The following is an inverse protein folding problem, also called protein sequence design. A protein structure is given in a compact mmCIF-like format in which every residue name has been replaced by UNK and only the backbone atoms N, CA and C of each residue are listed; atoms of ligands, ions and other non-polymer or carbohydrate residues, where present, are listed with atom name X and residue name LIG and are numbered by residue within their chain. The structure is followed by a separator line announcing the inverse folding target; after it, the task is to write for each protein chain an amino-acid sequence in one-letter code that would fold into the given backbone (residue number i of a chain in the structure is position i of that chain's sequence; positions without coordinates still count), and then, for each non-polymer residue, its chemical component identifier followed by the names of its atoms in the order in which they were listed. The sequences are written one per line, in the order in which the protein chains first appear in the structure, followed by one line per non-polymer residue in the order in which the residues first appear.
data_IF_215844081266
#
_entry.id   IF_215844081266
#
_cell.length_a   1.000
_cell.length_b   1.000
_cell.length_c   1.000
_cell.angle_alpha   90.00
_cell.angle_beta   90.00
_cell.angle_gamma   90.00
#
_symmetry.space_group_name_H-M   'P 1'
#
loop_
_entity.id
_entity.type
_entity.pdbx_description
1 polymer ?
#
# COMPACT_ATOMS: atom_id res chain seq x y z
N UNK A 1 -55.75 -76.19 -59.97
CA UNK A 1 -54.78 -77.22 -59.72
C UNK A 1 -53.89 -76.67 -58.85
N UNK A 2 -53.37 -76.92 -58.02
CA UNK A 2 -51.94 -76.80 -56.85
C UNK A 2 -50.88 -75.64 -57.01
N UNK A 3 -50.40 -75.55 -55.68
CA UNK A 3 -50.07 -74.01 -55.22
C UNK A 3 -49.36 -73.86 -54.81
N UNK A 4 -48.79 -72.74 -53.26
CA UNK A 4 -47.49 -72.08 -53.12
C UNK A 4 -47.85 -70.99 -51.86
N UNK A 5 -48.14 -71.41 -50.23
CA UNK A 5 -47.99 -71.70 -49.34
C UNK A 5 -47.65 -70.12 -48.65
N UNK A 6 -48.70 -70.81 -47.44
CA UNK A 6 -48.35 -69.67 -46.08
C UNK A 6 -47.61 -69.93 -45.37
N UNK A 7 -47.18 -69.10 -44.78
CA UNK A 7 -46.46 -69.15 -43.58
C UNK A 7 -47.06 -68.18 -42.47
N UNK A 8 -47.60 -68.38 -41.48
CA UNK A 8 -48.00 -67.55 -40.10
C UNK A 8 -47.33 -67.65 -38.94
N UNK A 9 -46.58 -66.81 -38.83
CA UNK A 9 -47.14 -65.96 -37.26
C UNK A 9 -46.72 -67.12 -36.14
N UNK A 10 -45.56 -66.78 -35.32
CA UNK A 10 -45.83 -66.23 -33.66
C UNK A 10 -45.68 -67.32 -33.08
N UNK A 11 -44.54 -67.51 -31.92
CA UNK A 11 -44.42 -67.45 -30.41
C UNK A 11 -43.67 -66.77 -30.20
N UNK A 12 -42.89 -65.83 -29.19
CA UNK A 12 -43.69 -65.52 -28.00
C UNK A 12 -42.23 -66.38 -26.96
N UNK A 13 -41.66 -65.25 -26.51
CA UNK A 13 -40.48 -65.64 -25.43
C UNK A 13 -41.02 -64.28 -24.20
N UNK A 14 -41.48 -65.11 -23.14
CA UNK A 14 -41.09 -64.50 -21.97
C UNK A 14 -40.57 -63.22 -21.44
N UNK A 15 -40.56 -62.05 -20.51
CA UNK A 15 -40.68 -61.43 -19.56
C UNK A 15 -39.39 -61.36 -18.94
N UNK A 16 -38.44 -60.09 -18.17
CA UNK A 16 -38.87 -58.83 -17.59
C UNK A 16 -37.77 -58.40 -17.21
N UNK A 17 -37.31 -56.79 -16.97
CA UNK A 17 -38.27 -56.04 -16.67
C UNK A 17 -37.88 -54.30 -17.71
N UNK A 18 -38.72 -53.26 -17.71
CA UNK A 18 -38.11 -52.32 -18.02
C UNK A 18 -36.83 -51.42 -17.56
N UNK A 19 -35.80 -51.49 -18.36
CA UNK A 19 -34.61 -51.23 -18.52
C UNK A 19 -34.72 -49.36 -19.18
N UNK A 20 -34.91 -48.22 -18.75
CA UNK A 20 -34.60 -47.09 -19.89
C UNK A 20 -33.56 -46.93 -20.32
N UNK A 21 -34.20 -47.57 -21.94
CA UNK A 21 -33.15 -46.77 -23.00
C UNK A 21 -33.13 -45.17 -23.52
N UNK A 22 -31.81 -44.98 -23.60
CA UNK A 22 -31.95 -43.33 -23.97
C UNK A 22 -32.12 -43.46 -25.16
N UNK A 23 -33.10 -42.21 -25.41
CA UNK A 23 -33.93 -42.24 -27.30
C UNK A 23 -32.36 -42.46 -27.97
N UNK A 24 -32.92 -42.10 -29.70
CA UNK A 24 -31.58 -42.19 -30.46
C UNK A 24 -31.55 -40.38 -31.12
N UNK A 25 -30.02 -40.31 -30.62
CA UNK A 25 -29.51 -39.66 -31.06
C UNK A 25 -30.24 -37.79 -31.75
N UNK A 26 -31.21 -38.26 -32.88
CA UNK A 26 -31.91 -37.95 -33.75
C UNK A 26 -33.39 -37.38 -33.23
N UNK A 27 -33.47 -38.06 -31.91
CA UNK A 27 -35.01 -37.42 -30.76
C UNK A 27 -34.57 -36.51 -29.94
N UNK A 28 -33.23 -35.81 -30.07
CA UNK A 28 -32.70 -35.05 -29.24
C UNK A 28 -31.79 -33.60 -29.80
N UNK A 29 -31.97 -33.82 -30.97
CA UNK A 29 -31.69 -32.95 -31.83
C UNK A 29 -33.08 -31.72 -32.38
N UNK A 30 -34.08 -32.35 -32.42
CA UNK A 30 -35.56 -31.61 -33.21
C UNK A 30 -35.59 -30.08 -31.84
N UNK A 31 -34.82 -29.04 -31.89
CA UNK A 31 -35.66 -27.99 -31.83
C UNK A 31 -34.96 -26.82 -32.58
N UNK A 32 -35.02 -27.29 -33.99
CA UNK A 32 -34.84 -26.39 -34.79
C UNK A 32 -36.63 -25.63 -35.61
N UNK A 33 -37.15 -24.79 -34.91
CA UNK A 33 -38.02 -23.81 -35.05
C UNK A 33 -36.91 -23.33 -36.84
N UNK A 34 -37.48 -24.01 -37.84
CA UNK A 34 -37.34 -23.19 -38.80
C UNK A 34 -37.19 -21.25 -39.13
N UNK A 35 -36.58 -20.72 -40.13
CA UNK A 35 -36.07 -19.26 -39.74
C UNK A 35 -37.39 -18.77 -40.82
N UNK A 36 -38.72 -18.30 -40.41
CA UNK A 36 -39.18 -17.49 -40.92
C UNK A 36 -38.86 -16.20 -41.18
N UNK A 37 -38.95 -15.19 -42.11
CA UNK A 37 -38.65 -13.97 -42.10
C UNK A 37 -37.36 -13.57 -41.40
N UNK A 38 -35.96 -13.39 -42.88
CA UNK A 38 -35.35 -12.18 -42.53
C UNK A 38 -35.72 -11.02 -41.91
N UNK A 39 -35.67 -10.52 -41.09
CA UNK A 39 -36.01 -9.03 -40.85
C UNK A 39 -34.70 -8.56 -40.00
N UNK A 40 -33.91 -7.69 -40.85
CA UNK A 40 -32.30 -7.15 -40.54
C UNK A 40 -32.40 -6.54 -38.67
N UNK A 41 -32.15 -7.49 -38.14
CA UNK A 41 -31.19 -6.57 -36.90
C UNK A 41 -30.83 -8.17 -36.37
N UNK A 42 -29.29 -8.57 -36.29
CA UNK A 42 -28.66 -9.69 -35.52
C UNK A 42 -28.99 -9.45 -33.58
N UNK A 43 -29.64 -9.21 -33.38
CA UNK A 43 -30.27 -8.75 -31.77
C UNK A 43 -28.86 -9.65 -30.94
N UNK A 44 -28.04 -8.70 -30.47
CA UNK A 44 -26.98 -9.43 -29.76
C UNK A 44 -27.91 -9.69 -28.22
N UNK A 45 -27.50 -10.94 -27.81
CA UNK A 45 -28.05 -11.02 -26.68
C UNK A 45 -28.11 -10.06 -25.43
N UNK A 46 -29.40 -10.47 -24.73
CA UNK A 46 -29.44 -9.67 -23.46
C UNK A 46 -28.32 -9.87 -22.52
N UNK A 47 -27.58 -9.06 -21.64
CA UNK A 47 -26.45 -9.49 -20.89
C UNK A 47 -27.15 -10.82 -20.06
N UNK A 48 -28.02 -10.88 -19.09
CA UNK A 48 -28.58 -11.84 -18.47
C UNK A 48 -28.89 -12.93 -19.11
N UNK A 49 -28.93 -13.08 -20.29
CA UNK A 49 -28.91 -14.53 -20.97
C UNK A 49 -28.00 -15.24 -21.71
N UNK A 50 -26.54 -14.53 -21.60
CA UNK A 50 -25.42 -14.98 -21.85
C UNK A 50 -24.98 -16.08 -20.68
N UNK A 51 -24.76 -17.05 -21.15
CA UNK A 51 -24.01 -18.23 -20.52
C UNK A 51 -22.32 -18.38 -20.75
N UNK A 52 -21.91 -17.75 -19.49
CA UNK A 52 -19.98 -17.03 -19.37
C UNK A 52 -19.42 -18.81 -19.36
N UNK A 53 -18.33 -19.07 -19.77
CA UNK A 53 -17.65 -20.30 -19.25
C UNK A 53 -16.69 -19.88 -17.98
N UNK A 54 -16.09 -19.05 -18.03
CA UNK A 54 -15.32 -19.17 -16.87
C UNK A 54 -15.69 -18.47 -15.26
N UNK A 55 -15.08 -18.89 -14.53
CA UNK A 55 -16.01 -19.03 -13.16
C UNK A 55 -15.96 -17.75 -12.50
N UNK A 56 -16.61 -17.22 -11.48
CA UNK A 56 -17.22 -15.77 -10.91
C UNK A 56 -16.22 -16.28 -10.08
N UNK A 57 -15.20 -15.10 -9.70
CA UNK A 57 -14.89 -14.97 -8.25
C UNK A 57 -15.14 -15.02 -7.41
N UNK A 58 -15.12 -15.79 -6.04
CA UNK A 58 -15.47 -15.70 -4.75
C UNK A 58 -15.37 -14.24 -4.12
N UNK A 59 -16.30 -13.63 -3.63
CA UNK A 59 -15.92 -12.35 -2.85
C UNK A 59 -15.92 -12.84 -1.27
N UNK A 60 -15.60 -12.54 -0.51
CA UNK A 60 -15.55 -12.66 1.06
C UNK A 60 -17.08 -12.53 1.55
N UNK A 61 -17.79 -13.45 2.15
CA UNK A 61 -18.91 -13.39 2.64
C UNK A 61 -19.37 -12.17 3.72
N UNK A 62 -18.51 -11.59 3.58
CA UNK A 62 -19.23 -10.32 4.95
C UNK A 62 -20.09 -9.36 3.80
N UNK A 63 -21.01 -9.43 4.52
CA UNK A 63 -22.07 -8.42 3.89
C UNK A 63 -21.66 -7.02 4.20
N UNK A 64 -21.09 -6.53 5.52
CA UNK A 64 -20.59 -5.22 5.47
C UNK A 64 -19.35 -5.02 4.58
N UNK A 65 -18.21 -5.60 4.58
CA UNK A 65 -17.54 -5.45 3.73
C UNK A 65 -17.82 -5.31 2.13
N UNK A 66 -18.85 -6.43 2.21
CA UNK A 66 -19.18 -6.55 0.37
C UNK A 66 -19.70 -5.04 0.27
N UNK A 67 -20.94 -4.26 1.24
CA UNK A 67 -21.88 -2.96 0.88
C UNK A 67 -20.54 -2.00 0.88
N UNK A 68 -19.79 -2.15 1.84
CA UNK A 68 -18.05 -0.83 1.47
C UNK A 68 -17.61 -1.16 0.22
N UNK A 69 -17.40 -2.02 -0.08
CA UNK A 69 -16.63 -2.05 -1.64
C UNK A 69 -17.42 -1.81 -2.75
N UNK A 70 -18.84 -1.93 -2.85
CA UNK A 70 -19.53 -1.53 -3.66
C UNK A 70 -19.81 -0.07 -3.66
N UNK A 71 -19.83 0.46 -2.81
CA UNK A 71 -20.36 1.83 -1.86
C UNK A 71 -18.66 2.80 -2.60
N UNK A 72 -17.30 1.70 -1.94
CA UNK A 72 -15.96 2.46 -2.80
C UNK A 72 -16.27 2.61 -4.55
N UNK A 73 -16.89 1.61 -5.25
CA UNK A 73 -16.89 1.61 -6.81
C UNK A 73 -17.79 2.64 -6.81
N UNK A 74 -19.23 3.16 -6.52
CA UNK A 74 -20.04 3.66 -6.86
C UNK A 74 -19.39 5.13 -6.65
N UNK A 75 -18.58 5.41 -5.56
CA UNK A 75 -18.10 6.56 -4.98
C UNK A 75 -17.15 7.22 -5.81
N UNK A 76 -16.14 5.93 -6.36
CA UNK A 76 -14.94 6.62 -7.78
C UNK A 76 -15.72 6.92 -8.56
N UNK A 77 -16.76 5.72 -9.41
CA UNK A 77 -17.61 6.29 -10.56
C UNK A 77 -18.40 8.15 -10.32
N UNK A 78 -18.52 8.00 -8.86
CA UNK A 78 -19.29 9.42 -9.07
C UNK A 78 -18.19 10.49 -9.10
N UNK A 79 -16.97 10.10 -8.43
CA UNK A 79 -16.08 10.86 -8.84
C UNK A 79 -15.43 11.52 -9.95
N UNK A 80 -15.17 10.26 -10.95
CA UNK A 80 -15.01 10.41 -12.23
C UNK A 80 -15.53 10.97 -13.04
N UNK A 81 -17.25 10.82 -12.47
CA UNK A 81 -18.00 11.97 -12.88
C UNK A 81 -17.95 13.02 -13.15
N UNK A 82 -17.72 14.16 -11.45
CA UNK A 82 -17.18 15.33 -11.17
C UNK A 82 -16.02 15.88 -11.87
N UNK A 83 -14.90 14.58 -12.18
CA UNK A 83 -13.80 15.13 -12.49
C UNK A 83 -13.94 15.49 -13.81
N UNK A 84 -14.47 14.82 -14.85
CA UNK A 84 -15.03 15.11 -16.17
C UNK A 84 -15.73 16.55 -16.38
N UNK A 85 -16.27 16.66 -15.32
CA UNK A 85 -16.80 18.47 -15.37
C UNK A 85 -16.01 19.17 -14.92
N UNK A 86 -15.09 19.25 -14.79
CA UNK A 86 -13.84 20.60 -14.49
C UNK A 86 -13.91 20.63 -12.80
N UNK A 87 -14.91 20.08 -11.81
CA UNK A 87 -15.35 20.46 -10.94
C UNK A 87 -14.47 20.48 -9.44
N UNK A 88 -13.30 19.07 -9.87
CA UNK A 88 -12.64 18.32 -8.81
C UNK A 88 -11.30 19.43 -8.29
N UNK A 89 -10.53 20.06 -8.99
CA UNK A 89 -9.31 20.94 -9.27
C UNK A 89 -9.21 21.49 -7.28
N UNK A 90 -8.16 21.05 -6.44
CA UNK A 90 -8.43 21.74 -5.33
C UNK A 90 -9.34 21.14 -3.96
N UNK A 91 -10.10 20.17 -4.76
CA UNK A 91 -10.96 19.41 -4.09
C UNK A 91 -10.65 18.34 -3.18
N UNK A 92 -9.95 17.26 -4.49
CA UNK A 92 -9.29 16.21 -3.92
C UNK A 92 -7.59 16.22 -3.80
N UNK A 93 -7.18 15.09 -3.28
CA UNK A 93 -5.99 14.87 -2.96
C UNK A 93 -4.50 15.03 -4.27
N UNK A 94 -4.13 15.60 -4.33
CA UNK A 94 -3.10 15.89 -5.30
C UNK A 94 -2.60 14.35 -6.12
N UNK A 95 -2.05 13.31 -5.14
CA UNK A 95 -2.36 12.07 -5.94
C UNK A 95 -3.52 11.60 -6.47
N UNK A 96 -4.24 12.33 -6.59
CA UNK A 96 -5.25 11.51 -7.67
C UNK A 96 -5.62 12.25 -8.81
N UNK A 97 -5.06 13.41 -8.81
CA UNK A 97 -5.08 14.30 -10.12
C UNK A 97 -3.95 13.36 -11.00
N UNK A 98 -4.50 12.53 -12.08
CA UNK A 98 -3.98 11.86 -13.09
C UNK A 98 -3.00 12.72 -14.27
N UNK A 99 -2.49 12.54 -15.14
CA UNK A 99 -2.08 13.13 -15.81
C UNK A 99 -2.90 13.73 -17.30
N UNK A 100 -4.19 12.79 -16.84
CA UNK A 100 -5.11 12.96 -18.02
C UNK A 100 -6.30 14.41 -17.53
N UNK A 101 -7.13 14.75 -18.52
CA UNK A 101 -7.83 15.81 -17.84
C UNK A 101 -9.25 15.21 -17.53
N UNK A 102 -9.50 14.11 -17.21
CA UNK A 102 -10.96 13.52 -17.39
C UNK A 102 -11.52 13.02 -16.34
N UNK A 103 -10.69 12.33 -15.32
CA UNK A 103 -11.10 11.23 -14.65
C UNK A 103 -9.85 11.57 -13.44
N UNK A 104 -10.11 10.95 -12.51
CA UNK A 104 -9.26 10.45 -11.03
C UNK A 104 -8.45 9.04 -10.85
N UNK A 105 -7.28 9.06 -10.85
CA UNK A 105 -5.92 8.45 -11.57
C UNK A 105 -6.68 7.13 -10.74
N UNK A 106 -6.89 5.82 -11.48
CA UNK A 106 -7.29 5.01 -10.56
C UNK A 106 -6.16 4.39 -10.12
N UNK A 107 -4.84 3.97 -10.02
CA UNK A 107 -3.74 3.43 -9.34
C UNK A 107 -3.09 5.09 -7.85
N UNK A 108 -3.51 5.80 -8.02
CA UNK A 108 -3.14 6.83 -7.32
C UNK A 108 -4.34 5.94 -6.03
N UNK A 109 -5.58 6.96 -6.59
CA UNK A 109 -6.95 6.25 -5.62
C UNK A 109 -6.74 5.49 -5.12
N UNK A 110 -6.99 4.26 -5.47
CA UNK A 110 -6.33 2.23 -4.88
C UNK A 110 -5.07 2.83 -3.80
N UNK A 111 -3.92 3.11 -3.89
CA UNK A 111 -2.88 3.09 -3.22
C UNK A 111 -3.30 4.38 -1.98
N UNK A 112 -3.99 5.16 -2.17
CA UNK A 112 -4.75 6.20 -0.75
C UNK A 112 -5.60 5.31 -0.27
N UNK A 113 -6.53 4.68 -0.64
CA UNK A 113 -6.92 4.22 -0.04
C UNK A 113 -7.46 2.83 1.00
N UNK A 114 -6.15 2.01 0.26
CA UNK A 114 -6.05 0.74 0.63
C UNK A 114 -4.67 0.87 0.89
N UNK A 115 -3.93 1.08 2.44
CA UNK A 115 -2.73 1.27 2.63
C UNK A 115 -1.91 0.02 2.80
N UNK A 116 -1.04 0.20 2.50
CA UNK A 116 -0.28 -0.91 2.56
C UNK A 116 0.33 -2.12 1.82
N UNK A 117 -0.74 -1.69 0.91
CA UNK A 117 -0.81 -2.68 -0.76
C UNK A 117 0.46 -2.75 -1.22
N UNK A 118 0.66 -3.97 -1.14
CA UNK A 118 2.18 -4.75 -1.67
C UNK A 118 1.84 -5.13 -3.40
N UNK A 119 2.19 -4.07 -4.45
CA UNK A 119 2.01 -4.51 -5.68
C UNK A 119 3.18 -5.16 -6.18
N UNK A 120 3.95 -5.85 -5.54
CA UNK A 120 5.46 -6.63 -5.81
C UNK A 120 5.52 -8.18 -6.28
N UNK A 121 4.02 -8.76 -5.28
CA UNK A 121 4.14 -10.28 -5.67
C UNK A 121 2.81 -10.26 -6.49
N UNK A 122 3.19 -10.61 -7.65
CA UNK A 122 1.97 -11.31 -8.54
C UNK A 122 1.72 -13.05 -8.37
N UNK A 123 1.15 -13.22 -6.97
CA UNK A 123 1.64 -14.39 -6.99
C UNK A 123 0.76 -15.70 -7.60
N UNK A 124 -0.43 -15.64 -7.96
CA UNK A 124 -1.49 -16.11 -8.63
C UNK A 124 -2.03 -15.62 -9.90
N UNK A 125 -2.29 -16.10 -11.12
CA UNK A 125 -2.68 -15.34 -12.21
C UNK A 125 -3.51 -16.05 -13.13
N UNK A 126 -5.06 -16.31 -12.97
CA UNK A 126 -5.71 -17.06 -13.67
C UNK A 126 -6.76 -16.25 -14.66
N UNK A 127 -7.46 -16.92 -15.36
CA UNK A 127 -8.62 -16.43 -16.04
C UNK A 127 -9.65 -16.57 -15.45
N UNK A 128 -10.82 -15.29 -15.10
CA UNK A 128 -11.69 -15.60 -14.15
C UNK A 128 -12.66 -14.61 -14.69
N UNK A 129 -13.94 -14.70 -14.14
CA UNK A 129 -14.90 -13.69 -13.95
C UNK A 129 -14.88 -12.73 -12.95
N UNK A 130 -14.86 -11.23 -13.13
CA UNK A 130 -15.22 -10.31 -11.93
C UNK A 130 -16.47 -9.55 -11.90
N UNK A 131 -17.37 -9.74 -10.60
CA UNK A 131 -18.25 -9.09 -10.41
C UNK A 131 -18.10 -7.55 -10.74
N UNK A 132 -18.69 -7.00 -11.49
CA UNK A 132 -18.23 -5.55 -11.77
C UNK A 132 -18.73 -4.58 -10.92
N UNK A 133 -19.57 -4.86 -9.80
CA UNK A 133 -19.78 -3.83 -8.56
C UNK A 133 -18.44 -3.97 -7.39
N UNK A 134 -17.78 -4.63 -7.70
CA UNK A 134 -16.54 -5.09 -7.26
C UNK A 134 -15.34 -4.64 -7.95
N UNK A 135 -15.26 -3.60 -8.90
CA UNK A 135 -14.41 -3.63 -9.32
C UNK A 135 -14.14 -1.95 -9.96
N UNK A 136 -13.33 -1.54 -9.59
CA UNK A 136 -12.84 -0.44 -9.76
C UNK A 136 -12.31 -0.23 -11.47
N UNK A 137 -12.83 1.00 -12.18
CA UNK A 137 -12.13 1.61 -13.54
C UNK A 137 -11.88 2.76 -13.69
N UNK A 138 -11.65 3.20 -14.79
CA UNK A 138 -11.05 4.50 -14.92
C UNK A 138 -12.02 5.22 -15.95
N UNK A 139 -12.00 6.79 -15.93
CA UNK A 139 -12.74 7.43 -16.70
C UNK A 139 -12.29 7.52 -17.90
N UNK A 140 -12.54 6.80 -18.60
CA UNK A 140 -12.23 6.51 -20.19
C UNK A 140 -12.26 7.93 -20.76
N UNK A 141 -11.79 7.91 -22.29
CA UNK A 141 -12.09 9.11 -23.06
C UNK A 141 -13.03 9.47 -23.98
N UNK A 142 -13.79 8.03 -23.65
CA UNK A 142 -15.12 8.21 -24.62
C UNK A 142 -16.17 7.00 -23.49
N UNK A 143 -17.42 7.11 -23.51
CA UNK A 143 -18.36 6.64 -23.01
C UNK A 143 -19.38 5.92 -24.04
N UNK A 144 -20.56 5.54 -23.62
CA UNK A 144 -21.47 4.56 -24.31
C UNK A 144 -22.23 5.51 -25.73
N UNK A 145 -21.66 6.91 -25.30
CA UNK A 145 -22.48 7.71 -26.49
C UNK A 145 -21.95 8.04 -27.49
N UNK A 146 -20.36 8.22 -27.45
CA UNK A 146 -19.07 8.45 -28.01
C UNK A 146 -19.10 6.69 -29.23
N UNK A 147 -20.05 5.47 -28.98
CA UNK A 147 -19.50 4.44 -29.63
C UNK A 147 -20.91 4.26 -30.76
N UNK A 148 -20.33 4.03 -31.99
CA UNK A 148 -21.39 3.58 -32.52
C UNK A 148 -22.39 2.62 -32.39
N UNK A 149 -22.13 1.73 -32.20
CA UNK A 149 -22.15 0.31 -31.89
C UNK A 149 -22.32 -0.38 -30.59
N UNK A 150 -22.89 0.80 -29.15
CA UNK A 150 -22.42 0.36 -28.07
C UNK A 150 -22.62 -1.36 -27.54
N UNK A 151 -23.86 -1.64 -28.07
CA UNK A 151 -24.28 -3.26 -27.74
C UNK A 151 -23.35 -3.81 -28.07
N UNK A 152 -22.91 -4.39 -29.52
CA UNK A 152 -22.20 -5.12 -29.86
C UNK A 152 -20.66 -5.03 -29.49
N UNK A 153 -20.19 -3.68 -28.92
CA UNK A 153 -18.84 -3.53 -28.23
C UNK A 153 -19.17 -4.20 -27.17
N UNK A 154 -20.22 -4.16 -26.17
CA UNK A 154 -19.99 -4.37 -25.02
C UNK A 154 -20.01 -6.62 -25.06
N UNK A 155 -21.08 -6.94 -25.91
CA UNK A 155 -20.86 -8.14 -26.18
C UNK A 155 -19.38 -8.78 -26.05
N UNK A 156 -18.48 -7.79 -27.11
CA UNK A 156 -17.11 -7.98 -27.28
C UNK A 156 -16.46 -8.12 -26.09
N UNK A 157 -16.40 -6.91 -25.61
CA UNK A 157 -15.72 -6.25 -24.63
C UNK A 157 -15.92 -7.81 -23.40
N UNK A 158 -17.42 -8.51 -22.85
CA UNK A 158 -17.70 -9.15 -22.02
C UNK A 158 -17.09 -10.56 -22.35
N UNK A 159 -16.93 -10.90 -23.25
CA UNK A 159 -16.33 -12.48 -23.90
C UNK A 159 -15.33 -12.90 -22.87
N UNK A 160 -15.54 -14.45 -22.97
CA UNK A 160 -14.22 -14.28 -22.08
C UNK A 160 -12.98 -14.83 -22.75
N UNK A 161 -12.74 -15.01 -23.97
CA UNK A 161 -11.90 -14.48 -24.57
C UNK A 161 -10.71 -13.48 -24.10
N UNK A 162 -11.53 -12.21 -23.22
CA UNK A 162 -10.68 -11.30 -23.05
C UNK A 162 -9.96 -11.69 -21.70
N UNK A 163 -9.74 -12.46 -21.04
CA UNK A 163 -9.17 -13.57 -20.09
C UNK A 163 -7.92 -14.03 -20.62
N UNK A 164 -7.99 -13.91 -21.95
CA UNK A 164 -6.70 -15.22 -22.04
C UNK A 164 -5.75 -13.90 -22.35
N UNK A 165 -4.67 -14.81 -22.54
CA UNK A 165 -3.07 -14.00 -22.52
C UNK A 165 -2.91 -14.14 -24.22
N UNK A 166 -2.49 -12.89 -24.73
CA UNK A 166 -1.80 -12.71 -25.79
C UNK A 166 -3.26 -12.33 -26.93
N UNK A 167 -4.05 -12.17 -26.75
CA UNK A 167 -5.42 -11.53 -27.32
C UNK A 167 -5.58 -10.66 -27.87
N UNK A 168 -6.41 -9.75 -28.70
CA UNK A 168 -6.44 -9.07 -29.05
C UNK A 168 -7.33 -8.13 -28.06
N UNK A 169 -7.24 -6.74 -27.55
CA UNK A 169 -7.98 -6.38 -26.41
C UNK A 169 -8.17 -7.34 -24.70
N UNK A 170 -6.57 -7.59 -24.12
CA UNK A 170 -7.00 -8.37 -23.13
C UNK A 170 -7.25 -7.51 -21.80
N UNK A 171 -8.00 -8.58 -21.09
CA UNK A 171 -8.33 -7.65 -19.94
C UNK A 171 -7.16 -8.05 -18.64
N UNK A 172 -6.71 -7.65 -18.09
CA UNK A 172 -6.02 -7.90 -16.70
C UNK A 172 -6.62 -7.06 -15.47
N UNK A 173 -6.60 -7.60 -14.19
CA UNK A 173 -7.32 -7.04 -13.11
C UNK A 173 -6.34 -7.65 -12.13
N UNK A 174 -5.99 -6.61 -10.94
CA UNK A 174 -5.49 -7.01 -9.94
C UNK A 174 -6.47 -7.08 -8.88
N UNK A 175 -6.38 -8.36 -8.34
CA UNK A 175 -7.97 -8.47 -6.97
C UNK A 175 -6.95 -8.52 -5.61
N UNK A 176 -7.23 -8.01 -4.63
CA UNK A 176 -7.31 -8.14 -3.17
C UNK A 176 -8.47 -9.05 -2.61
N UNK A 177 -7.89 -10.27 -2.93
CA UNK A 177 -9.25 -11.32 -2.26
C UNK A 177 -9.60 -11.30 -1.16
N UNK A 178 -8.45 -10.73 -0.02
CA UNK A 178 -9.48 -10.74 1.64
C UNK A 178 -10.02 -9.30 1.51
N UNK A 179 -10.04 -8.33 0.14
CA UNK A 179 -11.23 -6.94 0.42
C UNK A 179 -12.31 -7.50 -0.28
N UNK A 180 -12.28 -8.25 -1.09
CA UNK A 180 -13.00 -8.18 -2.32
C UNK A 180 -13.10 -7.47 -3.41
N UNK A 181 -11.52 -6.59 -3.43
CA UNK A 181 -11.78 -5.36 -4.37
C UNK A 181 -10.83 -6.16 -5.54
N UNK A 182 -10.97 -5.38 -6.49
CA UNK A 182 -10.63 -5.16 -7.61
C UNK A 182 -10.56 -4.46 -8.80
N UNK A 183 -9.45 -3.97 -9.35
CA UNK A 183 -9.13 -3.28 -10.33
C UNK A 183 -8.71 -3.17 -11.68
N UNK A 184 -9.13 -2.62 -12.65
CA UNK A 184 -8.46 -3.21 -14.04
C UNK A 184 -7.19 -2.50 -14.27
N UNK A 185 -6.26 -3.33 -14.78
CA UNK A 185 -4.76 -2.71 -15.08
C UNK A 185 -5.03 -2.29 -16.58
N UNK A 186 -5.00 -3.35 -17.48
CA UNK A 186 -5.79 -3.20 -18.90
C UNK A 186 -7.62 -3.83 -18.83
N UNK A 187 -7.41 -2.86 -19.85
CA UNK A 187 -8.97 -2.43 -20.41
C UNK A 187 -9.67 -1.70 -19.42
N UNK A 188 -8.79 -0.52 -18.75
CA UNK A 188 -9.38 0.47 -17.55
C UNK A 188 -10.26 0.79 -18.04
N UNK A 189 -11.15 0.93 -18.90
CA UNK A 189 -12.39 1.76 -18.80
C UNK A 189 -13.60 0.75 -19.10
N UNK A 190 -13.04 -0.54 -19.39
CA UNK A 190 -14.00 -1.87 -19.41
C UNK A 190 -15.30 -1.73 -17.86
N UNK A 191 -14.55 -1.60 -17.09
CA UNK A 191 -15.64 -2.10 -15.76
C UNK A 191 -17.12 -0.83 -15.73
N UNK A 192 -16.56 0.57 -16.00
CA UNK A 192 -17.31 1.50 -16.53
C UNK A 192 -18.43 1.03 -17.49
N UNK A 193 -17.89 1.07 -18.68
CA UNK A 193 -18.39 0.77 -20.14
C UNK A 193 -19.51 -0.14 -19.46
N UNK A 194 -18.66 -1.91 -19.09
CA UNK A 194 -20.25 -2.42 -19.14
C UNK A 194 -20.91 -2.38 -18.35
N UNK A 195 -20.68 -1.69 -16.95
CA UNK A 195 -21.29 -1.49 -16.30
C UNK A 195 -22.76 -0.72 -16.70
N UNK A 196 -22.53 0.22 -17.20
CA UNK A 196 -23.51 1.35 -18.15
C UNK A 196 -24.76 0.22 -19.08
N UNK A 197 -23.89 -0.52 -19.96
CA UNK A 197 -24.78 -1.62 -20.42
C UNK A 197 -25.14 -2.55 -20.09
N UNK A 198 -24.92 -2.53 -18.57
CA UNK A 198 -26.32 -3.54 -18.16
C UNK A 198 -25.27 -4.54 -18.11
N UNK A 199 -24.37 -5.19 -17.64
CA UNK A 199 -23.65 -6.49 -17.63
C UNK A 199 -23.35 -6.20 -16.05
N UNK A 200 -23.57 -7.35 -15.15
CA UNK A 200 -23.30 -7.55 -13.96
C UNK A 200 -21.57 -8.35 -13.90
N UNK A 201 -20.61 -8.60 -14.92
CA UNK A 201 -19.83 -9.63 -14.46
C UNK A 201 -18.46 -8.75 -15.78
N UNK A 202 -17.49 -8.80 -15.79
CA UNK A 202 -16.74 -9.19 -16.41
C UNK A 202 -15.50 -9.95 -16.64
N UNK A 203 -15.26 -10.72 -17.96
CA UNK A 203 -13.89 -11.31 -17.62
C UNK A 203 -12.08 -10.75 -18.09
N UNK A 204 -11.56 -11.72 -17.09
CA UNK A 204 -10.12 -10.70 -17.26
C UNK A 204 -8.96 -11.94 -16.38
N UNK A 205 -8.25 -11.55 -16.76
CA UNK A 205 -6.86 -12.05 -16.40
C UNK A 205 -6.58 -11.56 -14.62
N UNK A 206 -7.02 -12.74 -14.06
CA UNK A 206 -7.15 -11.72 -12.38
C UNK A 206 -5.45 -12.38 -11.86
N UNK A 207 -4.89 -11.10 -11.38
CA UNK A 207 -3.95 -11.79 -10.18
C UNK A 207 -4.14 -11.11 -8.78
N UNK A 208 -3.72 -12.17 -8.36
CA UNK A 208 -4.11 -11.79 -6.82
C UNK A 208 -3.12 -11.38 -6.22
N UNK A 209 -3.17 -9.99 -5.22
CA UNK A 209 -2.15 -9.26 -4.29
C UNK A 209 -2.77 -10.04 -3.21
N UNK A 210 -1.58 -10.23 -2.44
CA UNK A 210 -1.76 -10.27 -0.73
C UNK A 210 -1.68 -9.24 0.23
N UNK A 211 -2.77 -8.97 0.88
CA UNK A 211 -3.20 -7.66 1.49
C UNK A 211 -2.71 -8.39 3.40
N UNK A 212 -2.69 -7.12 4.40
CA UNK A 212 -2.31 -7.62 5.82
C UNK A 212 -3.45 -8.34 6.39
N UNK A 213 -3.68 -8.92 7.11
CA UNK A 213 -4.35 -9.29 7.81
C UNK A 213 -5.29 -8.00 8.57
N UNK A 214 -6.30 -7.97 9.12
CA UNK A 214 -7.34 -7.17 9.94
C UNK A 214 -6.37 -6.61 11.57
N UNK A 215 -6.11 -7.78 11.68
CA UNK A 215 -5.56 -7.88 13.15
C UNK A 215 -4.03 -6.85 12.99
N UNK A 216 -3.36 -6.84 11.97
CA UNK A 216 -2.29 -5.82 11.83
C UNK A 216 -2.25 -4.95 12.05
N UNK A 217 -3.36 -4.33 11.39
CA UNK A 217 -3.76 -2.40 11.40
C UNK A 217 -4.51 -2.20 12.40
N UNK A 218 -3.97 -1.17 12.47
CA UNK A 218 -4.63 -0.34 13.65
C UNK A 218 -4.71 1.13 12.83
N UNK A 219 -5.92 1.96 13.27
CA UNK A 219 -6.36 3.14 13.05
C UNK A 219 -6.00 3.95 14.06
N UNK A 220 -5.49 4.99 14.00
CA UNK A 220 -5.01 6.02 15.10
C UNK A 220 -5.88 7.81 14.55
N UNK A 221 -6.57 8.39 15.38
CA UNK A 221 -7.09 10.07 15.20
C UNK A 221 -5.76 10.75 15.72
N UNK A 222 -5.11 11.29 14.99
CA UNK A 222 -3.99 12.44 15.89
C UNK A 222 -4.55 13.61 15.52
N UNK A 223 -3.86 14.97 15.86
CA UNK A 223 -3.49 16.22 16.20
C UNK A 223 -1.92 16.62 15.46
N UNK A 224 -1.95 16.50 14.48
CA UNK A 224 -0.52 17.14 13.92
C UNK A 224 -0.46 18.17 13.70
N UNK A 225 0.70 19.01 13.73
CA UNK A 225 0.39 20.48 13.20
C UNK A 225 -0.63 21.17 13.31
N UNK A 226 -1.89 21.19 14.21
CA UNK A 226 -3.29 21.63 14.98
C UNK A 226 -4.41 20.96 13.72
N UNK A 227 -3.68 20.19 12.52
CA UNK A 227 -4.85 19.54 12.11
C UNK A 227 -5.18 17.79 12.54
N UNK A 228 -6.64 17.70 12.04
CA UNK A 228 -6.70 16.28 12.86
C UNK A 228 -6.67 15.45 11.79
N UNK A 229 -5.62 14.11 11.92
CA UNK A 229 -5.58 13.20 10.71
C UNK A 229 -5.60 12.42 10.84
N UNK A 230 -6.06 10.84 10.52
CA UNK A 230 -6.10 9.61 10.56
C UNK A 230 -4.74 8.76 10.17
N UNK A 231 -4.30 7.92 10.97
CA UNK A 231 -3.16 7.46 10.74
C UNK A 231 -3.65 6.13 10.45
N UNK A 232 -2.45 4.99 9.85
CA UNK A 232 -3.10 3.42 9.86
C UNK A 232 -1.33 3.10 10.50
N UNK A 233 -1.53 2.26 11.18
CA UNK A 233 -0.30 1.22 11.83
C UNK A 233 -0.26 -0.03 11.83
N UNK A 234 0.27 -0.69 10.58
CA UNK A 234 0.70 -2.02 10.29
C UNK A 234 1.86 -2.89 11.27
N UNK A 235 1.52 -3.79 11.94
CA UNK A 235 2.39 -4.72 13.05
C UNK A 235 2.81 -3.62 14.15
N UNK A 236 1.95 -2.60 14.13
CA UNK A 236 2.88 -1.82 15.54
C UNK A 236 4.07 -0.95 15.10
N UNK A 237 4.32 -1.12 13.56
CA UNK A 237 5.55 -0.44 13.26
C UNK A 237 5.89 0.65 12.14
N UNK A 238 4.92 0.37 11.00
CA UNK A 238 4.72 1.14 10.17
C UNK A 238 3.83 2.45 10.02
N UNK A 239 4.18 3.05 10.12
CA UNK A 239 2.71 4.05 10.12
C UNK A 239 2.33 5.38 8.97
N UNK A 240 1.24 4.54 8.23
CA UNK A 240 0.93 5.50 7.20
C UNK A 240 -0.55 6.87 7.22
N UNK A 241 -0.30 8.00 6.80
CA UNK A 241 -1.59 8.82 6.84
C UNK A 241 -2.12 8.46 5.86
N UNK A 242 -3.60 7.91 6.14
CA UNK A 242 -4.68 8.19 4.84
C UNK A 242 -4.75 9.45 4.71
N UNK A 243 -4.96 9.56 3.19
CA UNK A 243 -5.22 10.67 2.27
C UNK A 243 -6.79 11.28 2.24
N UNK A 244 -7.26 9.31 2.63
CA UNK A 244 -8.88 9.75 1.84
C UNK A 244 -9.74 9.09 3.17
N UNK A 245 -9.28 9.48 4.51
CA UNK A 245 -9.69 8.72 5.38
C UNK A 245 -11.49 8.31 5.54
N UNK A 246 -12.31 9.33 4.91
CA UNK A 246 -13.96 9.45 4.45
C UNK A 246 -14.06 8.19 3.64
N UNK A 247 -13.29 7.70 2.70
CA UNK A 247 -13.13 6.51 1.86
C UNK A 247 -12.56 5.58 2.79
N UNK A 248 -11.31 5.24 3.29
CA UNK A 248 -10.49 4.39 3.63
C UNK A 248 -10.63 3.31 4.96
N UNK A 249 -11.79 4.86 5.78
CA UNK A 249 -12.07 4.10 7.47
C UNK A 249 -13.00 3.24 7.05
N UNK A 250 -14.11 3.48 6.39
CA UNK A 250 -15.53 2.75 6.55
C UNK A 250 -14.81 1.42 5.97
N UNK A 251 -13.89 1.65 4.80
CA UNK A 251 -13.70 -0.02 3.85
C UNK A 251 -12.67 -0.68 4.47
N UNK A 252 -12.08 -0.08 5.89
CA UNK A 252 -10.98 -0.98 6.32
C UNK A 252 -11.92 -1.79 7.61
N UNK A 253 -13.08 -0.76 8.78
CA UNK A 253 -13.31 -1.03 9.78
C UNK A 253 -14.65 -2.12 8.65
N UNK A 254 -15.56 -2.18 7.85
CA UNK A 254 -15.91 -3.70 7.31
C UNK A 254 -15.09 -4.46 7.17
N UNK A 255 -13.83 -3.98 6.69
CA UNK A 255 -12.68 -5.25 6.63
C UNK A 255 -12.30 -6.24 7.82
N UNK A 256 -12.54 -5.57 9.27
CA UNK A 256 -12.66 -5.88 9.90
C UNK A 256 -11.39 -5.13 10.94
N UNK A 257 -10.70 -3.87 10.76
CA UNK A 257 -10.16 -2.93 11.71
C UNK A 257 -10.98 -2.10 12.38
N UNK A 258 -10.15 -2.29 13.69
CA UNK A 258 -11.02 -1.01 14.76
C UNK A 258 -11.11 -0.12 14.31
N UNK A 259 -12.15 1.03 14.89
CA UNK A 259 -12.60 2.25 14.67
C UNK A 259 -11.37 3.19 14.72
N UNK A 260 -10.83 4.30 14.30
CA UNK A 260 -10.03 5.02 15.40
C UNK A 260 -10.01 5.22 16.61
N UNK A 261 -8.58 5.14 17.00
CA UNK A 261 -8.77 5.44 18.69
C UNK A 261 -7.90 6.47 18.83
N UNK A 262 -7.56 6.74 20.15
CA UNK A 262 -6.14 7.79 20.54
C UNK A 262 -4.82 7.41 20.31
N UNK A 263 -3.83 8.12 19.95
CA UNK A 263 -2.77 8.10 19.66
C UNK A 263 -2.27 7.29 21.34
N UNK A 264 -1.84 5.75 21.13
CA UNK A 264 -1.15 5.30 22.14
C UNK A 264 -0.10 6.13 22.69
N UNK A 265 0.29 6.43 24.50
CA UNK A 265 1.67 7.10 25.10
C UNK A 265 2.63 5.88 24.66
N UNK A 266 2.67 4.25 24.28
CA UNK A 266 3.39 3.45 23.99
C UNK A 266 3.80 4.15 22.60
N UNK A 267 3.63 4.90 21.76
CA UNK A 267 4.43 5.04 20.76
C UNK A 267 5.48 6.23 20.87
N UNK A 268 6.18 6.54 19.61
CA UNK A 268 6.43 8.19 19.87
C UNK A 268 5.97 9.65 19.39
N UNK A 269 6.51 10.50 20.00
CA UNK A 269 4.86 11.68 20.22
C UNK A 269 4.81 11.65 19.02
N UNK A 270 3.15 12.14 18.39
CA UNK A 270 3.18 12.62 17.54
C UNK A 270 3.61 13.62 16.68
N UNK A 271 4.15 14.78 16.86
CA UNK A 271 5.39 15.28 16.31
C UNK A 271 6.29 15.12 15.61
N UNK A 272 6.98 14.41 16.90
CA UNK A 272 8.39 13.45 15.61
C UNK A 272 7.80 12.69 14.66
N UNK A 273 6.74 11.83 14.66
CA UNK A 273 6.24 11.26 13.71
C UNK A 273 5.93 12.03 12.41
N UNK A 274 5.03 12.88 13.09
CA UNK A 274 4.92 14.13 11.95
C UNK A 274 5.78 14.72 10.90
N UNK A 275 6.74 15.04 11.67
CA UNK A 275 8.32 15.43 11.52
C UNK A 275 9.00 14.44 10.34
N UNK A 276 9.16 13.19 10.96
CA UNK A 276 9.71 11.94 10.14
C UNK A 276 8.83 11.80 8.85
N UNK A 277 7.59 11.91 8.85
CA UNK A 277 6.31 11.57 7.57
C UNK A 277 6.74 13.09 6.72
N UNK A 278 6.72 14.02 7.27
CA UNK A 278 7.19 15.44 6.31
C UNK A 278 8.15 14.94 5.47
N UNK A 279 9.33 15.21 6.56
CA UNK A 279 10.85 13.55 5.60
C UNK A 279 10.31 13.15 4.67
N UNK A 280 9.56 12.47 4.78
CA UNK A 280 9.05 11.22 4.03
C UNK A 280 8.30 11.42 2.91
N UNK A 281 7.46 12.41 2.97
CA UNK A 281 6.77 12.97 1.66
C UNK A 281 7.51 14.04 0.47
N UNK A 282 9.23 14.35 0.80
CA UNK A 282 9.28 14.84 0.20
C UNK A 282 10.33 13.75 -0.90
N UNK A 283 10.30 12.62 -0.39
CA UNK A 283 11.10 11.27 -1.48
C UNK A 283 10.08 11.01 -1.96
N UNK A 284 11.03 10.37 -3.05
CA UNK A 284 10.12 9.09 -3.96
C UNK A 284 9.99 7.75 -3.58
N UNK A 285 8.63 7.87 -2.65
CA UNK A 285 7.88 6.90 -2.17
C UNK A 285 6.97 6.90 -1.34
N UNK A 286 6.06 5.96 -0.92
CA UNK A 286 5.16 5.70 -0.05
C UNK A 286 5.19 7.00 1.00
N UNK A 287 4.58 7.93 1.60
CA UNK A 287 4.92 8.60 2.37
C UNK A 287 4.51 7.75 4.06
N UNK A 288 5.58 7.22 4.53
CA UNK A 288 5.39 6.40 5.74
C UNK A 288 7.09 6.35 6.78
N UNK A 289 6.50 6.09 7.49
CA UNK A 289 7.40 6.12 8.52
C UNK A 289 7.60 4.81 9.64
N UNK A 290 8.71 4.85 10.19
CA UNK A 290 8.65 3.22 10.97
C UNK A 290 9.54 4.00 12.68
N UNK A 291 8.25 3.55 13.33
CA UNK A 291 8.00 4.30 14.72
C UNK A 291 9.25 3.13 15.53
N UNK A 292 9.81 2.55 15.05
CA UNK A 292 10.65 1.88 15.75
C UNK A 292 12.00 2.70 15.54
N UNK A 293 12.34 3.47 14.16
CA UNK A 293 13.07 4.34 13.79
C UNK A 293 13.28 6.06 14.43
N UNK A 294 11.77 5.89 14.63
CA UNK A 294 11.51 7.45 15.23
C UNK A 294 11.75 7.28 17.27
N UNK A 295 11.39 6.12 17.05
CA UNK A 295 11.98 5.77 18.85
C UNK A 295 13.52 5.90 18.84
N UNK A 296 13.64 5.37 18.30
CA UNK A 296 15.81 5.10 18.41
C UNK A 296 15.96 6.41 18.04
N UNK A 297 15.75 7.01 17.15
CA UNK A 297 16.31 8.23 16.98
C UNK A 297 15.88 9.56 18.50
N UNK A 298 14.53 9.77 18.32
CA UNK A 298 14.53 10.44 19.64
C UNK A 298 15.50 10.02 21.04
N UNK A 299 15.48 8.49 20.87
CA UNK A 299 16.13 8.23 22.12
C UNK A 299 17.50 8.73 21.85
N UNK A 300 18.82 8.50 20.49
CA UNK A 300 19.56 9.38 20.19
C UNK A 300 19.53 10.51 20.79
N UNK A 301 18.91 11.67 19.95
CA UNK A 301 18.83 13.22 20.66
C UNK A 301 18.72 13.45 22.30
N UNK A 302 17.62 12.27 22.46
CA UNK A 302 17.69 12.64 24.24
C UNK A 302 19.09 12.59 24.69
N UNK A 303 19.47 11.57 24.48
CA UNK A 303 21.07 11.21 24.95
C UNK A 303 21.82 11.96 24.41
N UNK A 304 22.27 12.28 23.19
CA UNK A 304 22.95 13.80 22.86
C UNK A 304 22.85 14.83 23.59
N UNK A 305 21.64 14.96 24.59
CA UNK A 305 21.50 16.15 25.12
C UNK A 305 21.96 15.83 26.67
N UNK A 306 22.56 14.53 26.75
CA UNK A 306 22.84 14.53 28.23
C UNK A 306 24.18 15.10 28.44
N UNK A 307 24.21 15.68 29.96
CA UNK A 307 25.31 16.42 30.21
C UNK A 307 26.61 15.29 30.73
N UNK A 308 27.34 15.54 30.51
CA UNK A 308 28.43 14.34 30.49
C UNK A 308 29.84 14.93 31.13
N UNK A 309 30.54 14.70 32.56
CA UNK A 309 31.31 14.99 32.79
C UNK A 309 32.74 14.73 31.86
N UNK A 310 33.44 15.79 31.01
CA UNK A 310 34.19 15.29 30.20
C UNK A 310 35.47 15.84 30.62
N UNK A 311 37.18 15.25 30.17
CA UNK A 311 38.10 15.97 30.45
C UNK A 311 38.34 17.01 29.24
N UNK A 312 39.15 18.39 29.47
CA UNK A 312 38.86 19.09 28.26
C UNK A 312 39.81 18.89 27.21
N UNK A 313 40.82 17.33 27.51
CA UNK A 313 41.20 16.90 25.85
C UNK A 313 40.50 15.83 25.52
N UNK A 314 39.37 15.72 25.60
CA UNK A 314 38.06 15.05 25.11
C UNK A 314 37.03 16.37 24.34
N UNK A 315 37.33 17.30 24.47
CA UNK A 315 36.52 18.16 23.89
C UNK A 315 36.83 18.76 22.50
N UNK A 316 36.32 17.89 21.35
CA UNK A 316 36.99 17.83 20.37
C UNK A 316 36.87 19.67 19.32
N UNK A 317 36.14 20.77 19.98
CA UNK A 317 36.05 22.08 19.97
C UNK A 317 36.79 22.74 20.08
N UNK A 318 38.11 22.23 21.36
CA UNK A 318 38.75 22.73 22.09
C UNK A 318 40.10 22.79 21.34
N UNK A 319 40.91 23.58 21.01
CA UNK A 319 42.32 23.77 20.41
C UNK A 319 43.08 24.97 20.85
N UNK A 320 43.68 23.80 22.37
CA UNK A 320 44.63 24.67 23.59
C UNK A 320 45.72 24.96 22.26
N UNK A 321 46.28 25.96 22.93
CA UNK A 321 47.42 27.25 22.03
C UNK A 321 48.47 25.94 22.62
N UNK A 322 48.86 25.10 22.73
CA UNK A 322 49.86 24.01 23.27
C UNK A 322 50.97 25.07 23.33
N UNK A 323 51.37 25.62 22.56
CA UNK A 323 52.81 26.64 23.25
C UNK A 323 52.79 27.10 24.11
N UNK A 324 51.78 28.34 24.42
CA UNK A 324 51.20 29.03 25.50
C UNK A 324 50.76 28.17 26.75
N UNK A 325 50.40 27.24 26.46
CA UNK A 325 49.67 26.57 27.68
C UNK A 325 51.16 25.88 28.21
N UNK A 326 52.12 25.04 27.82
CA UNK A 326 53.47 24.81 27.94
C UNK A 326 54.40 25.54 28.38
N UNK A 327 53.89 27.15 27.97
CA UNK A 327 55.16 27.88 28.01
C UNK A 327 54.22 28.57 29.53
N UNK A 328 53.24 28.63 30.06
CA UNK A 328 52.75 29.12 31.37
C UNK A 328 52.72 28.21 32.33
N UNK A 329 52.54 27.03 32.18
CA UNK A 329 52.30 26.18 33.21
C UNK A 329 53.47 24.93 33.36
N UNK A 330 54.37 25.26 32.38
CA UNK A 330 55.54 24.38 32.42
C UNK A 330 57.03 24.95 32.67
N UNK A 331 56.99 26.19 31.07
CA UNK A 331 58.24 27.07 31.21
C UNK A 331 58.15 27.91 32.65
N UNK A 332 57.43 28.52 33.05
CA UNK A 332 57.62 29.77 33.41
C UNK A 332 57.93 29.17 34.68
N UNK A 333 57.04 28.35 35.10
CA UNK A 333 56.91 27.56 36.87
C UNK A 333 58.72 27.08 36.86
N UNK A 334 59.15 26.51 35.55
CA UNK A 334 60.08 26.05 35.73
C UNK A 334 61.52 27.41 35.61
N UNK A 335 61.28 28.51 34.46
CA UNK A 335 62.12 29.17 34.73
C UNK A 335 62.29 29.98 36.35
N UNK A 336 60.88 30.58 36.92
CA UNK A 336 61.21 30.86 38.21
C UNK A 336 61.86 29.73 39.03
N UNK A 337 62.05 28.69 38.71
CA UNK A 337 62.90 28.18 39.66
C UNK A 337 63.88 28.00 39.49
N UNK A 338 64.65 27.90 38.26
CA UNK A 338 65.64 28.43 37.56
C UNK A 338 66.51 29.66 38.51
N UNK A 339 65.51 30.77 38.40
CA UNK A 339 65.68 31.96 38.82
C UNK A 339 66.22 32.24 41.09
N UNK A 340 64.84 31.28 41.27
CA UNK A 340 65.00 30.59 42.57
C UNK A 340 66.25 30.19 43.20
N UNK A 341 66.80 29.05 42.23
CA UNK A 341 67.94 28.64 42.75
C UNK A 341 68.88 29.51 42.81
N UNK A 342 68.78 29.88 41.75
CA UNK A 342 70.41 31.08 41.51
C UNK A 342 70.52 32.33 42.49
N UNK A 343 69.35 32.91 43.20
CA UNK A 343 68.95 33.56 43.86
C UNK A 343 69.20 33.34 45.52
N UNK A 344 69.39 31.69 46.13
CA UNK A 344 69.48 31.38 47.32
C UNK A 344 70.05 29.93 47.30
N UNK A 345 71.54 30.34 47.65
CA UNK A 345 72.44 29.56 47.46
C UNK A 345 72.67 28.75 49.10
N UNK A 346 72.13 27.45 49.52
CA UNK A 346 71.94 26.49 50.03
C UNK A 346 70.83 25.69 50.50
N UNK A 347 70.62 24.38 50.23
CA UNK A 347 69.79 23.31 50.67
C UNK A 347 68.60 23.10 50.34
N UNK A 348 67.80 23.94 49.26
CA UNK A 348 66.31 23.55 49.01
C UNK A 348 66.25 22.69 47.31
N UNK A 349 67.28 22.35 47.07
CA UNK A 349 67.59 21.97 45.88
C UNK A 349 66.24 20.79 45.36
N UNK A 350 66.65 19.41 46.44
CA UNK A 350 65.41 18.32 46.32
C UNK A 350 64.16 18.99 46.18
N UNK A 351 63.65 20.44 47.25
CA UNK A 351 62.52 20.66 47.73
C UNK A 351 62.07 21.31 46.13
N UNK A 352 62.41 22.24 45.80
CA UNK A 352 62.59 23.24 44.58
C UNK A 352 62.13 22.40 43.54
N UNK A 353 63.00 21.10 43.04
CA UNK A 353 62.57 19.88 42.24
C UNK A 353 61.00 19.33 42.37
N UNK A 354 61.07 18.61 43.38
CA UNK A 354 59.87 17.96 43.77
C UNK A 354 58.70 19.50 43.76
N UNK A 355 58.67 19.90 44.00
CA UNK A 355 57.79 21.52 43.91
C UNK A 355 57.52 21.41 42.66
N UNK A 356 58.29 21.66 41.82
CA UNK A 356 58.20 21.57 39.72
C UNK A 356 57.43 19.94 39.64
N UNK A 357 58.32 19.01 39.96
CA UNK A 357 56.95 17.81 39.45
C UNK A 357 55.78 17.70 40.00
N UNK A 358 56.10 18.25 41.09
CA UNK A 358 54.35 18.11 41.70
C UNK A 358 53.60 19.46 41.10
N UNK A 359 53.97 20.12 41.08
CA UNK A 359 53.16 21.37 40.15
C UNK A 359 52.77 21.19 38.33
N UNK A 360 53.99 20.22 38.04
CA UNK A 360 53.49 19.81 36.25
C UNK A 360 52.38 18.68 36.40
N UNK A 361 52.90 17.64 37.62
CA UNK A 361 51.99 16.76 37.22
C UNK A 361 50.79 16.70 37.82
N UNK A 362 50.48 17.89 38.86
CA UNK A 362 49.35 18.12 39.38
C UNK A 362 48.59 19.47 38.32
N UNK A 363 49.33 19.71 36.94
CA UNK A 363 48.96 20.43 35.72
C UNK A 363 48.31 19.52 34.96
N UNK A 364 49.01 18.08 34.67
CA UNK A 364 48.95 17.48 33.40
C UNK A 364 47.11 16.46 34.57
N UNK A 365 47.44 16.20 35.96
CA UNK A 365 46.66 15.69 36.85
C UNK A 365 44.90 16.71 36.38
N UNK A 366 45.06 17.68 36.64
CA UNK A 366 44.07 18.28 36.17
C UNK A 366 43.58 18.76 35.09
N UNK A 367 44.29 18.75 33.96
CA UNK A 367 43.91 18.74 32.57
C UNK A 367 43.02 17.27 32.09
N UNK A 368 43.73 16.15 32.75
CA UNK A 368 43.32 14.93 32.60
C UNK A 368 41.56 14.57 33.58
N UNK A 369 41.73 15.18 34.62
CA UNK A 369 40.76 15.15 35.54
C UNK A 369 39.17 15.89 34.49
N UNK A 370 38.00 15.45 35.00
CA UNK A 370 36.77 15.89 33.93
C UNK A 370 35.88 17.08 34.52
N UNK A 371 36.77 18.39 34.45
CA UNK A 371 36.33 19.41 35.09
C UNK A 371 35.00 20.36 34.46
N UNK A 372 34.92 19.87 33.31
CA UNK A 372 33.93 20.74 32.11
C UNK A 372 33.10 19.29 32.09
N UNK A 373 31.37 19.85 32.08
CA UNK A 373 30.24 19.26 31.76
C UNK A 373 30.04 20.25 30.54
N UNK A 374 29.84 18.95 29.59
CA UNK A 374 29.68 19.64 27.75
C UNK A 374 28.38 18.39 27.49
N UNK A 375 27.33 18.54 26.17
CA UNK A 375 26.45 18.40 25.86
C UNK A 375 27.09 16.51 24.99
N UNK A 376 26.83 15.72 24.69
CA UNK A 376 27.22 14.89 24.16
C UNK A 376 27.30 15.32 22.79
N UNK A 377 26.43 15.49 22.16
CA UNK A 377 26.62 16.35 21.18
C UNK A 377 27.68 16.93 20.21
N UNK A 378 28.49 17.79 21.65
CA UNK A 378 29.67 18.25 21.53
C UNK A 378 30.95 17.64 21.33
N UNK A 379 30.68 16.30 21.37
CA UNK A 379 32.17 15.66 22.14
C UNK A 379 33.03 14.96 20.78
N UNK A 380 31.55 14.86 19.77
CA UNK A 380 31.75 14.14 18.68
C UNK A 380 32.67 14.46 17.49
#
# INVERSE_FOLDING_TARGET
MQPGTSDSTTEVSLDAPAGVSLPPVDVLLDDQTAPDALDAEAETPAPGAIRYRLPMVSVPDNVLLKAAVQKLVEQKAQLDALARQGTLPGLIPAEWQGSGIRGVDLQGFVLSVVPFLQNAGKDETAPARLPLKHVLGDAGRWDQHDVAEPKSLAFFLASDDRASAGVKDPAEAYLVGALGLAWAHEGRTRPGFLRAMGYDSMAARVHMLPYPAAAQLALYSVTAHGVTQIWCVMDRRKVRPLLAPWISVPLLTAYGVSAPQTWPTSFPAVDEVAAMLATARTGKGPVEADLTKVAAKVAQDASAETWMPVSLLQVGTWSPRWRYFMAVFIGLPSLLLVVAALALPGAFEAAAVAASLGFAAGAIGALAAPWVHARRKHLS
#
